data_IF_299619398592
#
_entry.id   IF_299619398592
#
_cell.length_a   1.000
_cell.length_b   1.000
_cell.length_c   1.000
_cell.angle_alpha   90.00
_cell.angle_beta   90.00
_cell.angle_gamma   90.00
#
_symmetry.space_group_name_H-M   'P 1'
#
loop_
_entity.id
_entity.type
_entity.pdbx_description
1 polymer ?
#
# COMPACT_ATOMS: atom_id res chain seq x y z
N UNK A 1 18.19 29.63 16.78
CA UNK A 1 18.47 28.39 15.46
C UNK A 1 17.86 27.30 15.40
N UNK A 2 17.13 26.77 16.60
CA UNK A 2 16.66 25.49 16.27
C UNK A 2 15.24 25.73 16.27
N UNK A 3 14.48 26.75 16.10
CA UNK A 3 13.28 27.15 15.81
C UNK A 3 12.84 27.25 14.32
N UNK A 4 13.90 27.64 13.85
CA UNK A 4 14.40 27.18 12.09
C UNK A 4 14.26 26.06 11.66
N UNK A 5 15.17 25.51 12.27
CA UNK A 5 15.18 24.09 12.06
C UNK A 5 13.95 23.22 11.80
N UNK A 6 13.62 23.31 12.94
CA UNK A 6 11.84 22.42 13.55
C UNK A 6 10.86 23.12 12.40
N UNK A 7 11.07 23.97 11.97
CA UNK A 7 10.13 24.68 11.22
C UNK A 7 10.45 24.15 10.08
N UNK A 8 11.78 24.26 9.25
CA UNK A 8 11.95 23.46 7.77
C UNK A 8 11.91 22.18 8.14
N UNK A 9 12.07 21.22 9.45
CA UNK A 9 11.99 19.88 8.82
C UNK A 9 10.02 19.37 9.04
N UNK A 10 9.59 20.72 9.19
CA UNK A 10 8.34 19.92 9.89
C UNK A 10 7.67 20.77 8.58
N UNK A 11 7.93 21.46 7.49
CA UNK A 11 7.79 21.68 6.38
C UNK A 11 8.19 20.60 5.42
N UNK A 12 9.08 20.12 5.45
CA UNK A 12 9.53 19.06 4.92
C UNK A 12 9.11 18.23 4.64
N UNK A 13 8.59 17.33 5.97
CA UNK A 13 8.04 16.39 6.53
C UNK A 13 6.28 16.41 6.16
N UNK A 14 5.62 17.86 5.93
CA UNK A 14 4.46 17.79 5.18
C UNK A 14 4.45 17.83 3.66
N UNK A 15 5.70 18.00 3.05
CA UNK A 15 5.73 17.39 1.66
C UNK A 15 5.95 16.52 1.19
N UNK A 16 6.31 15.59 2.13
CA UNK A 16 6.76 14.58 1.81
C UNK A 16 5.31 13.37 1.87
N UNK A 17 4.93 13.90 3.28
CA UNK A 17 3.36 13.31 3.29
C UNK A 17 2.28 13.61 2.49
N UNK A 18 2.78 15.08 1.71
CA UNK A 18 1.54 14.93 0.65
C UNK A 18 1.97 14.37 -0.71
N UNK A 19 3.09 14.31 -1.00
CA UNK A 19 3.66 13.57 -2.49
C UNK A 19 3.46 12.49 -2.15
N UNK A 20 3.76 11.48 -0.98
CA UNK A 20 3.62 10.54 -0.56
C UNK A 20 2.17 9.90 -0.90
N UNK A 21 1.24 10.78 -0.22
CA UNK A 21 -0.29 10.43 -0.31
C UNK A 21 -0.66 10.51 -1.56
N UNK A 22 -0.20 11.64 -2.50
CA UNK A 22 -0.90 11.86 -4.00
C UNK A 22 -0.36 10.69 -4.64
N UNK A 23 1.01 10.13 -4.54
CA UNK A 23 1.55 9.29 -5.53
C UNK A 23 0.87 7.81 -5.14
N UNK A 24 0.00 7.77 -3.84
CA UNK A 24 -0.57 6.53 -3.22
C UNK A 24 -2.30 6.35 -3.73
N UNK A 25 -2.43 7.47 -3.87
CA UNK A 25 -3.44 7.77 -4.78
C UNK A 25 -3.76 7.82 -6.31
N UNK A 26 -2.90 8.09 -6.87
CA UNK A 26 -2.58 8.08 -8.27
C UNK A 26 -2.25 6.48 -8.47
N UNK A 27 -1.88 5.68 -7.51
CA UNK A 27 -1.69 3.89 -7.78
C UNK A 27 -3.31 3.35 -7.69
N UNK A 28 -3.80 3.74 -5.97
CA UNK A 28 -5.09 3.71 -6.54
C UNK A 28 -6.41 3.79 -7.89
N UNK A 29 -5.98 4.97 -8.32
CA UNK A 29 -6.44 5.25 -9.66
C UNK A 29 -6.41 4.38 -10.62
N UNK A 30 -5.50 3.63 -10.43
CA UNK A 30 -4.94 2.08 -11.35
C UNK A 30 -5.88 1.57 -11.59
N UNK A 31 -6.64 1.80 -12.99
CA UNK A 31 -7.68 0.96 -12.80
C UNK A 31 -7.48 -0.58 -13.13
N UNK A 32 -7.54 -1.29 -12.48
CA UNK A 32 -7.37 -2.95 -12.26
C UNK A 32 -7.65 -3.43 -10.83
N UNK A 33 -7.70 -4.68 -10.57
CA UNK A 33 -7.90 -4.70 -9.09
C UNK A 33 -6.66 -5.62 -9.28
N UNK A 34 -5.91 -5.69 -7.73
CA UNK A 34 -4.64 -6.02 -7.83
C UNK A 34 -5.23 -7.58 -7.41
N UNK A 35 -6.27 -7.70 -6.71
CA UNK A 35 -6.50 -9.21 -6.13
C UNK A 35 -6.80 -9.99 -7.55
N UNK A 36 -7.03 -9.43 -8.82
CA UNK A 36 -7.42 -10.15 -9.88
C UNK A 36 -5.80 -10.07 -10.49
N UNK A 37 -5.17 -9.76 -10.60
CA UNK A 37 -3.86 -9.93 -10.97
C UNK A 37 -3.10 -10.65 -10.49
N UNK A 38 -3.45 -10.51 -8.91
CA UNK A 38 -2.13 -12.05 -7.97
C UNK A 38 -3.06 -13.25 -7.88
N UNK A 39 -4.56 -13.25 -7.97
CA UNK A 39 -5.29 -14.50 -8.12
C UNK A 39 -5.36 -14.91 -9.73
N UNK A 40 -5.39 -14.27 -10.57
CA UNK A 40 -5.74 -14.79 -12.36
C UNK A 40 -7.06 -14.46 -12.35
N UNK A 41 -7.44 -14.60 -13.10
CA UNK A 41 -8.73 -14.70 -14.10
C UNK A 41 -10.01 -15.97 -13.37
N UNK A 42 -9.44 -16.74 -13.16
CA UNK A 42 -10.05 -18.15 -13.04
C UNK A 42 -10.31 -17.84 -11.05
N UNK A 43 -9.81 -16.72 -10.50
CA UNK A 43 -10.34 -17.26 -8.96
C UNK A 43 -11.45 -16.86 -8.26
N UNK A 44 -11.95 -17.62 -7.10
CA UNK A 44 -13.21 -17.84 -6.82
C UNK A 44 -13.64 -16.59 -6.30
N UNK A 45 -14.88 -15.87 -6.22
CA UNK A 45 -15.22 -14.43 -5.55
C UNK A 45 -15.13 -14.65 -4.27
N UNK A 46 -15.02 -16.01 -2.86
CA UNK A 46 -14.21 -16.11 -1.96
C UNK A 46 -12.99 -16.03 -1.66
N UNK A 47 -12.56 -16.39 -3.25
CA UNK A 47 -10.14 -15.97 -2.55
C UNK A 47 -10.82 -14.62 -2.69
N UNK A 48 -11.43 -14.03 -3.70
CA UNK A 48 -11.02 -12.55 -3.82
C UNK A 48 -11.19 -11.74 -2.72
N UNK A 49 -12.42 -11.92 -1.85
CA UNK A 49 -12.79 -11.37 -0.93
C UNK A 49 -11.73 -11.71 0.73
N UNK A 50 -11.33 -12.96 0.56
CA UNK A 50 -10.66 -13.27 1.15
C UNK A 50 -9.19 -12.44 1.24
N UNK A 51 -8.73 -12.25 -0.04
CA UNK A 51 -7.52 -11.74 -0.19
C UNK A 51 -7.24 -10.30 0.15
N UNK A 52 -8.34 -9.71 -0.30
CA UNK A 52 -9.28 -7.92 -0.27
C UNK A 52 -8.88 -7.96 1.54
N UNK A 53 -9.63 -8.43 2.04
CA UNK A 53 -9.36 -9.05 3.55
C UNK A 53 -7.96 -8.76 4.00
N UNK A 54 -6.73 -9.83 3.77
CA UNK A 54 -5.92 -10.21 4.35
C UNK A 54 -5.10 -8.52 3.64
N UNK A 55 -5.32 -8.14 2.38
CA UNK A 55 -4.47 -7.32 1.86
C UNK A 55 -4.98 -5.34 2.78
N UNK A 56 -5.88 -5.49 3.38
CA UNK A 56 -6.95 -4.42 4.13
C UNK A 56 -7.28 -3.65 2.69
N UNK A 57 -7.82 -3.94 1.57
CA UNK A 57 -8.15 -3.51 0.39
C UNK A 57 -9.47 -3.19 0.58
N UNK A 58 -10.77 -4.35 1.57
CA UNK A 58 -11.71 -3.50 2.41
C UNK A 58 -11.92 -2.23 3.22
N UNK A 59 -10.81 -1.51 3.60
CA UNK A 59 -10.39 -0.60 4.38
C UNK A 59 -10.82 0.96 3.64
N UNK A 60 -11.12 2.13 4.47
CA UNK A 60 -10.79 3.38 4.20
C UNK A 60 -9.79 3.51 3.37
N UNK A 61 -9.58 4.38 2.54
CA UNK A 61 -8.39 4.70 1.58
C UNK A 61 -7.55 5.39 2.91
N UNK A 62 -7.79 6.27 4.15
CA UNK A 62 -7.16 7.04 4.98
C UNK A 62 -6.50 5.57 5.84
N UNK A 63 -7.01 4.63 6.12
CA UNK A 63 -6.93 3.19 7.16
C UNK A 63 -5.23 3.00 6.24
N UNK A 64 -5.55 2.79 4.69
CA UNK A 64 -4.65 2.15 3.89
C UNK A 64 -3.45 3.08 4.12
N UNK A 65 -3.62 3.87 3.87
CA UNK A 65 -2.39 5.00 3.67
C UNK A 65 -1.78 4.91 4.81
N UNK A 66 -2.36 5.43 6.47
CA UNK A 66 -1.82 5.03 7.59
C UNK A 66 -1.62 4.10 8.17
N UNK A 67 -1.42 3.29 7.59
CA UNK A 67 -1.14 1.09 7.78
C UNK A 67 0.47 1.51 6.97
N UNK A 68 -0.16 1.53 5.67
CA UNK A 68 1.10 2.26 5.10
C UNK A 68 2.69 2.84 5.50
N UNK A 69 2.25 4.01 6.01
CA UNK A 69 2.42 5.18 6.35
C UNK A 69 3.54 4.46 7.74
N UNK A 70 2.73 3.86 8.23
CA UNK A 70 3.31 2.95 9.60
C UNK A 70 4.37 2.41 9.37
N UNK A 71 3.97 1.10 8.74
CA UNK A 71 5.60 0.71 8.34
C UNK A 71 6.13 0.99 7.50
N UNK A 72 5.99 1.38 6.90
CA UNK A 72 6.93 2.40 6.13
C UNK A 72 7.94 3.30 7.04
N UNK A 73 7.75 3.98 8.32
CA UNK A 73 8.39 4.58 9.08
C UNK A 73 8.78 3.95 10.40
N UNK A 74 8.15 2.58 10.22
CA UNK A 74 8.85 1.20 11.47
C UNK A 74 10.00 0.58 10.34
N UNK A 75 10.50 0.80 9.13
CA UNK A 75 10.93 0.14 7.86
C UNK A 75 10.73 -1.04 7.46
N UNK A 76 9.54 -1.28 7.37
CA UNK A 76 8.99 -2.45 6.96
C UNK A 76 8.30 -1.57 5.47
N UNK A 77 8.82 -1.93 4.49
CA UNK A 77 8.39 -1.57 3.43
C UNK A 77 7.14 -2.40 2.64
N UNK A 78 6.95 -3.42 3.21
CA UNK A 78 5.80 -4.22 2.71
C UNK A 78 6.18 -5.95 2.01
N UNK A 79 5.58 -6.43 1.80
CA UNK A 79 6.07 -6.95 0.47
C UNK A 79 5.29 -7.31 -0.44
N UNK A 80 6.67 -7.44 -1.43
CA UNK A 80 6.48 -7.04 -2.52
C UNK A 80 5.45 -8.06 -3.55
N UNK A 81 4.19 -7.61 -3.91
CA UNK A 81 2.89 -7.74 -4.34
C UNK A 81 3.49 -8.53 -5.76
N UNK A 82 4.17 -8.03 -6.62
CA UNK A 82 5.02 -8.41 -8.01
C UNK A 82 5.71 -9.38 -7.53
N UNK A 83 6.61 -9.52 -6.78
CA UNK A 83 7.31 -10.84 -6.60
C UNK A 83 6.28 -12.17 -5.50
N UNK A 84 5.54 -12.85 -5.78
CA UNK A 84 5.09 -14.24 -5.38
C UNK A 84 5.34 -14.85 -6.86
N UNK A 85 6.67 -15.32 -6.83
CA UNK A 85 6.99 -15.88 -7.79
C UNK A 85 6.53 -17.24 -7.66
N UNK A 86 5.87 -18.05 -8.29
CA UNK A 86 5.07 -19.45 -8.95
C UNK A 86 5.84 -20.57 -7.93
N UNK A 87 5.88 -20.65 -6.86
CA UNK A 87 6.67 -21.54 -5.98
C UNK A 87 5.63 -22.67 -5.13
N UNK A 88 4.58 -22.66 -5.59
CA UNK A 88 4.51 -24.38 -4.64
C UNK A 88 2.62 -24.62 -5.50
N UNK A 89 2.86 -25.42 -6.14
CA UNK A 89 1.31 -26.12 -6.99
C UNK A 89 1.99 -27.28 -6.62
N UNK A 90 2.23 -27.85 -5.58
CA UNK A 90 2.79 -29.41 -5.61
C UNK A 90 1.56 -29.76 -5.95
N UNK A 91 2.54 -31.16 -6.76
CA UNK A 91 1.26 -32.32 -7.41
C UNK A 91 0.43 -32.88 -6.54
#
# INVERSE_FOLDING_TARGET
MSAFIIRRVALALIVVMLVSFISFMLLQLIPGDPVLTMLGLEATQEQIDTLRAELWLDRPVMVQYGHWLGNFITGDFGKSVMYREKGEFRP
#
